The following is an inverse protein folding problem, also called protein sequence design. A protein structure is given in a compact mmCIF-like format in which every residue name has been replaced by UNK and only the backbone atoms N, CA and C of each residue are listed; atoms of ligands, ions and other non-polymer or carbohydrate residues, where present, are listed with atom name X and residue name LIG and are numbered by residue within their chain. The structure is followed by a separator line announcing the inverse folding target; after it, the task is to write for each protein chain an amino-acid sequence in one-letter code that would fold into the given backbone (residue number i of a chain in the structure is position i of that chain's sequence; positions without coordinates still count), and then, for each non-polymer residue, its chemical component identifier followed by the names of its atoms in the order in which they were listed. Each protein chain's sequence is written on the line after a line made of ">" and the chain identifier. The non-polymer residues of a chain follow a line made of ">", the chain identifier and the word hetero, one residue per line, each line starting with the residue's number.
data_IF_220132062779
#
_entry.id   IF_220132062779
#
_cell.length_a   1.000
_cell.length_b   1.000
_cell.length_c   1.000
_cell.angle_alpha   90.00
_cell.angle_beta   90.00
_cell.angle_gamma   90.00
#
_symmetry.space_group_name_H-M   'P 1'
#
loop_
_entity.id
_entity.type
_entity.pdbx_description
1 polymer ?
#
# COMPACT_ATOMS: atom_id res chain seq x y z
N UNK A 1 -3.70 25.73 -8.12
CA UNK A 1 -4.29 25.07 -6.77
C UNK A 1 -3.72 23.71 -6.86
N UNK A 2 -3.25 23.07 -5.75
CA UNK A 2 -2.66 21.27 -5.51
C UNK A 2 -4.44 20.31 -5.39
N UNK A 3 -4.57 19.65 -5.87
CA UNK A 3 -5.73 19.04 -5.61
C UNK A 3 -5.47 18.11 -4.19
N UNK A 4 -6.36 17.69 -3.28
CA UNK A 4 -6.36 17.14 -2.20
C UNK A 4 -6.88 16.35 -1.91
N UNK A 5 -6.49 15.21 -1.40
CA UNK A 5 -6.69 13.99 -1.23
C UNK A 5 -6.70 13.12 0.31
N UNK A 6 -7.47 12.59 0.23
CA UNK A 6 -7.67 12.41 2.06
C UNK A 6 -7.83 10.94 1.86
N UNK A 7 -7.11 9.84 2.47
CA UNK A 7 -6.41 8.96 2.71
C UNK A 7 -6.34 8.30 4.22
N UNK A 8 -7.02 7.29 4.65
CA UNK A 8 -6.83 6.33 6.12
C UNK A 8 -6.11 5.20 5.80
N UNK A 9 -5.22 4.65 6.35
CA UNK A 9 -4.36 3.94 6.70
C UNK A 9 -4.58 2.95 7.99
N UNK A 10 -4.65 1.62 8.07
CA UNK A 10 -5.83 1.25 9.16
C UNK A 10 -4.72 0.22 10.14
N UNK A 11 -3.30 0.65 9.70
CA UNK A 11 -2.39 -0.38 10.67
C UNK A 11 -0.93 0.05 9.98
N UNK A 12 -0.05 0.90 10.67
CA UNK A 12 1.45 1.03 10.52
C UNK A 12 2.46 0.13 10.48
N UNK A 13 3.30 -0.40 9.52
CA UNK A 13 4.19 -0.66 9.36
C UNK A 13 4.76 -1.01 8.15
N UNK A 14 6.00 -1.84 7.83
CA UNK A 14 6.48 -2.06 6.83
C UNK A 14 5.66 -1.83 5.36
N UNK A 15 4.59 -3.10 5.13
CA UNK A 15 3.95 -2.53 3.95
C UNK A 15 3.34 -0.89 3.80
N UNK A 16 3.50 -0.20 4.53
CA UNK A 16 2.81 1.54 4.73
C UNK A 16 4.10 2.28 4.37
N UNK A 17 5.48 1.67 3.88
CA UNK A 17 6.67 2.48 3.98
C UNK A 17 6.49 3.49 2.62
N UNK A 18 5.68 2.93 1.25
CA UNK A 18 6.10 3.63 0.32
C UNK A 18 4.93 5.08 0.87
N UNK A 19 3.88 5.57 1.71
CA UNK A 19 3.20 6.52 1.69
C UNK A 19 4.18 7.42 2.41
N UNK A 20 5.29 6.91 3.30
CA UNK A 20 6.24 7.53 3.84
C UNK A 20 7.17 7.96 3.38
N UNK A 21 7.85 7.11 2.41
CA UNK A 21 8.64 7.94 1.25
C UNK A 21 8.04 9.02 0.81
N UNK A 22 6.80 9.00 -0.15
CA UNK A 22 6.07 9.99 -1.19
C UNK A 22 5.67 10.87 -0.07
N UNK A 23 5.40 11.23 1.43
CA UNK A 23 5.02 12.62 1.78
C UNK A 23 7.19 12.49 2.03
N UNK A 24 7.86 12.04 2.76
CA UNK A 24 9.68 12.63 3.02
C UNK A 24 10.53 12.94 1.58
N UNK A 25 9.94 12.42 0.52
CA UNK A 25 10.03 13.04 -0.87
C UNK A 25 9.50 14.19 -1.45
N UNK A 26 8.44 14.44 -1.14
CA UNK A 26 7.21 15.35 -1.56
C UNK A 26 6.95 14.88 -3.02
N UNK A 27 6.87 13.27 -3.15
CA UNK A 27 6.46 12.81 -4.67
C UNK A 27 4.81 12.69 -4.61
N UNK A 28 4.23 13.31 -4.04
CA UNK A 28 2.74 13.61 -3.74
C UNK A 28 2.32 14.91 -4.59
N UNK A 29 3.44 15.95 -3.91
CA UNK A 29 3.70 17.44 -4.13
C UNK A 29 4.24 17.57 -5.80
N UNK A 30 5.18 16.48 -6.51
CA UNK A 30 5.95 16.86 -7.55
C UNK A 30 4.57 16.38 -8.76
N UNK A 31 3.80 15.60 -7.73
CA UNK A 31 2.46 15.36 -8.94
C UNK A 31 0.99 16.20 -8.92
N UNK A 32 1.56 17.06 -8.56
CA UNK A 32 0.51 18.65 -8.25
C UNK A 32 -0.73 18.09 -7.65
N UNK A 33 -0.64 17.12 -6.61
CA UNK A 33 -1.62 16.88 -5.39
C UNK A 33 -0.16 16.55 -3.97
N UNK A 34 -1.87 17.21 -2.76
CA UNK A 34 -1.51 17.43 -1.93
C UNK A 34 -1.90 16.08 -1.13
N UNK A 35 -1.80 14.84 -0.32
CA UNK A 35 -2.48 13.92 0.25
C UNK A 35 -2.51 13.63 2.14
N UNK A 36 -3.67 14.55 2.67
CA UNK A 36 -3.68 13.99 3.93
C UNK A 36 -3.73 12.64 4.37
N UNK A 37 -2.93 12.44 5.25
CA UNK A 37 -2.86 10.51 5.37
C UNK A 37 -3.56 10.64 7.07
N UNK A 38 -4.25 10.08 7.57
CA UNK A 38 -4.40 10.05 8.37
C UNK A 38 -4.01 8.27 8.75
N UNK A 39 -3.78 8.22 10.15
CA UNK A 39 -2.77 6.98 10.41
C UNK A 39 -3.53 6.38 11.81
N UNK A 40 -4.22 5.48 12.27
CA UNK A 40 -5.28 4.84 13.42
C UNK A 40 -4.34 3.87 14.22
N UNK A 41 -2.77 4.29 14.10
CA UNK A 41 -2.14 2.78 14.81
C UNK A 41 -1.72 1.67 14.27
N UNK A 42 -1.02 0.84 14.93
CA UNK A 42 -0.81 -0.66 14.32
C UNK A 42 -0.63 -1.81 15.16
N UNK A 43 -1.91 -2.26 15.89
CA UNK A 43 -1.81 -3.11 16.46
C UNK A 43 -1.03 -4.26 16.69
N UNK A 44 -0.41 -4.95 15.73
CA UNK A 44 0.94 -5.21 15.75
C UNK A 44 2.04 -4.92 16.44
N UNK A 45 2.40 -4.18 16.04
CA UNK A 45 3.42 -2.84 17.09
C UNK A 45 3.32 -2.48 18.58
N UNK A 46 1.96 -2.82 18.96
CA UNK A 46 1.74 -2.34 20.55
C UNK A 46 1.97 -4.42 20.85
N UNK A 47 1.66 -5.15 20.23
CA UNK A 47 1.78 -6.85 21.13
C UNK A 47 3.24 -6.62 20.93
N UNK A 48 4.05 -6.74 19.60
CA UNK A 48 5.44 -6.71 19.44
C UNK A 48 5.98 -6.49 20.95
N UNK A 49 5.81 -5.03 20.83
CA UNK A 49 6.00 -4.25 22.22
C UNK A 49 5.98 -4.85 23.54
N UNK A 50 4.76 -5.20 24.01
CA UNK A 50 4.52 -5.77 24.54
C UNK A 50 5.27 -7.57 24.59
N UNK A 51 6.08 -7.87 24.22
CA UNK A 51 6.93 -9.24 24.33
C UNK A 51 6.19 -10.45 23.46
N UNK A 52 5.06 -10.00 22.72
CA UNK A 52 3.73 -11.21 21.83
C UNK A 52 4.94 -11.57 20.89
N UNK A 53 4.78 -13.30 20.52
CA UNK A 53 5.84 -13.29 19.42
C UNK A 53 4.58 -13.85 18.26
N UNK A 54 4.53 -13.36 17.11
CA UNK A 54 3.57 -13.64 16.00
C UNK A 54 3.88 -15.24 15.48
N UNK A 55 2.89 -15.35 15.59
CA UNK A 55 2.21 -17.28 14.93
C UNK A 55 2.45 -17.29 13.82
N UNK A 56 2.65 -16.32 12.88
CA UNK A 56 2.70 -15.83 11.49
C UNK A 56 1.73 -15.11 10.73
N UNK A 57 2.07 -14.98 9.48
CA UNK A 57 1.33 -14.30 9.03
C UNK A 57 0.31 -14.37 7.62
N UNK A 58 -0.44 -13.94 7.55
CA UNK A 58 -1.73 -13.83 6.63
C UNK A 58 -1.08 -14.53 5.52
N UNK A 59 0.14 -13.74 4.51
CA UNK A 59 0.96 -14.12 3.70
C UNK A 59 1.59 -15.65 3.29
N UNK A 60 1.81 -16.06 4.55
CA UNK A 60 2.22 -17.45 4.92
C UNK A 60 0.98 -18.40 4.31
N UNK A 61 -0.35 -18.29 4.88
CA UNK A 61 -1.18 -18.98 4.94
C UNK A 61 -2.06 -18.94 3.65
N UNK A 62 -2.23 -17.47 2.78
CA UNK A 62 -2.83 -17.47 1.99
C UNK A 62 -1.73 -16.03 0.60
N UNK A 63 -0.66 -17.09 0.36
CA UNK A 63 0.09 -16.54 -0.88
C UNK A 63 -0.59 -15.73 -2.01
N UNK A 64 -1.00 -15.61 -2.36
CA UNK A 64 -2.01 -14.76 -3.31
C UNK A 64 -3.24 -14.01 -2.85
N UNK A 65 -2.86 -13.84 -1.71
CA UNK A 65 -4.33 -12.99 -1.46
C UNK A 65 -3.35 -11.87 -0.86
N UNK A 66 -4.08 -10.69 -2.19
CA UNK A 66 -3.46 -9.43 -1.88
C UNK A 66 -3.41 -8.51 -0.82
N UNK A 67 -2.67 -8.33 -0.43
CA UNK A 67 -2.56 -7.46 1.22
C UNK A 67 -3.12 -6.29 1.44
N UNK A 68 -2.46 -5.28 2.08
CA UNK A 68 -3.41 -3.88 1.75
C UNK A 68 -3.05 -3.33 0.44
N UNK A 69 -4.41 -3.01 -0.03
CA UNK A 69 -4.26 -2.24 -1.14
C UNK A 69 -5.01 -0.76 -1.16
N UNK A 70 -5.13 0.12 -1.95
CA UNK A 70 -5.77 1.30 -2.23
C UNK A 70 -6.93 0.93 -3.13
N UNK A 71 -8.18 1.25 -2.52
CA UNK A 71 -9.58 1.65 -3.29
C UNK A 71 -9.92 2.98 -3.43
N UNK A 72 -10.86 3.06 -4.37
CA UNK A 72 -11.43 4.52 -4.69
C UNK A 72 -13.21 4.57 -5.23
N UNK A 73 -13.91 4.87 -4.64
CA UNK A 73 -15.18 5.03 -5.33
C UNK A 73 -15.33 5.33 -7.08
N UNK A 74 -15.98 3.98 -7.59
CA UNK A 74 -15.77 4.69 -9.41
C UNK A 74 -16.66 5.85 -9.48
N UNK A 75 -17.34 6.74 -8.95
CA UNK A 75 -17.97 7.51 -9.23
C UNK A 75 -16.93 8.65 -8.97
N UNK A 76 -16.36 8.76 -7.77
CA UNK A 76 -15.26 9.99 -7.49
C UNK A 76 -14.13 9.90 -8.76
N UNK A 77 -13.48 8.20 -9.13
CA UNK A 77 -12.63 7.90 -9.67
C UNK A 77 -12.50 8.30 -11.55
N UNK A 78 -13.85 9.09 -12.17
CA UNK A 78 -14.44 9.09 -13.04
C UNK A 78 -14.49 11.00 -12.57
N UNK A 79 -14.85 11.63 -11.57
CA UNK A 79 -14.97 12.79 -11.52
C UNK A 79 -13.30 12.94 -10.81
N UNK A 80 -12.68 12.48 -10.24
CA UNK A 80 -11.39 13.00 -10.16
C UNK A 80 -10.04 12.04 -10.57
N UNK A 81 -10.13 12.06 -11.85
CA UNK A 81 -9.17 11.10 -12.58
C UNK A 81 -8.03 11.47 -12.82
N UNK A 82 -7.70 12.81 -12.69
CA UNK A 82 -6.15 13.91 -12.60
C UNK A 82 -5.94 13.52 -11.45
N UNK A 83 -5.92 13.13 -10.04
CA UNK A 83 -5.66 13.09 -8.53
C UNK A 83 -5.48 11.99 -8.48
N UNK A 84 -6.39 10.95 -9.01
CA UNK A 84 -5.95 9.36 -9.06
C UNK A 84 -5.01 8.95 -10.17
N UNK A 85 -4.51 9.63 -11.19
CA UNK A 85 -3.55 9.39 -11.87
C UNK A 85 -2.13 9.66 -11.21
N UNK A 86 -2.48 11.01 -10.71
CA UNK A 86 -0.83 11.55 -9.93
C UNK A 86 -0.81 10.55 -8.63
N UNK A 87 -1.99 9.98 -8.04
CA UNK A 87 -1.91 9.66 -6.82
C UNK A 87 -0.82 8.18 -6.88
N UNK A 88 -1.32 7.36 -8.04
CA UNK A 88 -0.75 6.27 -8.63
C UNK A 88 0.85 6.29 -8.92
N UNK A 89 1.30 7.45 -9.92
CA UNK A 89 2.32 8.10 -9.90
C UNK A 89 3.45 8.17 -8.66
N UNK A 90 2.88 9.32 -8.00
CA UNK A 90 3.78 9.21 -6.52
C UNK A 90 3.88 8.22 -6.48
N UNK A 91 2.63 7.24 -5.92
CA UNK A 91 2.91 5.62 -5.08
C UNK A 91 3.86 4.73 -6.00
N UNK A 92 3.88 5.12 -7.36
CA UNK A 92 4.96 3.74 -8.03
C UNK A 92 6.55 4.67 -7.94
N UNK A 93 6.82 5.94 -7.80
CA UNK A 93 7.91 6.39 -7.89
C UNK A 93 7.89 6.24 -6.47
N UNK A 94 7.61 6.66 -4.92
CA UNK A 94 7.80 5.81 -3.77
C UNK A 94 8.55 4.29 -3.96
N UNK A 95 7.68 3.63 -4.04
CA UNK A 95 7.47 2.15 -4.80
C UNK A 95 9.35 1.64 -5.23
N UNK A 96 9.36 2.57 -6.66
CA UNK A 96 11.02 2.41 -6.98
C UNK A 96 12.41 3.01 -6.77
N UNK A 97 11.92 4.08 -5.76
CA UNK A 97 12.86 4.53 -4.67
C UNK A 97 13.13 3.22 -3.84
N UNK A 98 12.01 2.85 -3.05
CA UNK A 98 12.80 2.26 -2.09
C UNK A 98 12.82 0.67 -2.43
N UNK A 99 12.66 0.21 -3.60
CA UNK A 99 13.64 -1.19 -4.15
C UNK A 99 14.75 -0.86 -4.62
N UNK A 100 15.23 0.55 -4.90
CA UNK A 100 16.50 1.01 -5.20
C UNK A 100 17.87 0.75 -4.22
N UNK A 101 18.39 -0.14 -4.07
CA UNK A 101 19.76 -0.21 -2.49
C UNK A 101 20.36 1.14 -2.68
N UNK A 102 20.80 1.65 -3.28
CA UNK A 102 21.69 2.98 -3.59
C UNK A 102 20.75 4.30 -2.46
N UNK A 103 19.29 3.97 -2.13
CA UNK A 103 18.41 4.92 -1.15
C UNK A 103 18.64 3.94 0.33
N UNK A 104 19.15 3.26 0.17
CA UNK A 104 18.92 2.19 1.72
C UNK A 104 19.40 2.87 3.04
N UNK A 105 20.51 3.40 3.22
CA UNK A 105 20.31 4.66 4.32
C UNK A 105 19.73 5.26 4.49
N UNK A 106 18.99 6.40 3.51
CA UNK A 106 17.88 6.91 3.79
C UNK A 106 16.93 6.48 3.77
N UNK A 107 16.23 5.40 3.31
CA UNK A 107 15.06 4.87 3.29
C UNK A 107 14.61 4.03 5.10
N UNK A 108 16.18 3.74 5.71
CA UNK A 108 16.21 3.69 7.20
C UNK A 108 16.06 4.71 7.95
N UNK A 109 16.34 5.48 7.33
CA UNK A 109 16.08 7.38 8.40
C UNK A 109 14.56 7.08 8.19
N UNK A 110 14.15 7.54 7.28
CA UNK A 110 12.29 7.53 7.04
C UNK A 110 12.01 6.41 8.01
N UNK A 111 12.24 5.41 7.75
CA UNK A 111 11.57 4.77 8.36
C UNK A 111 11.72 4.50 10.21
N UNK A 112 12.73 4.67 10.45
CA UNK A 112 13.20 5.23 11.87
C UNK A 112 12.14 6.03 12.31
N UNK A 113 12.49 7.35 11.79
CA UNK A 113 12.21 8.62 12.06
C UNK A 113 10.11 8.62 12.70
N UNK A 114 9.46 7.60 11.29
CA UNK A 114 8.09 7.68 11.05
C UNK A 114 7.95 6.23 12.18
N UNK A 115 8.37 5.46 12.34
CA UNK A 115 7.87 4.27 13.55
C UNK A 115 9.00 4.18 14.30
N UNK A 116 9.77 4.95 15.14
CA UNK A 116 10.34 4.95 16.11
C UNK A 116 10.84 3.40 16.55
N UNK A 117 11.66 2.99 15.50
CA UNK A 117 12.43 1.44 15.20
C UNK A 117 13.97 1.60 15.31
N UNK A 118 14.32 0.42 16.12
CA UNK A 118 15.64 0.16 15.43
C UNK A 118 16.41 0.54 14.39
N UNK A 119 17.37 1.33 14.02
CA UNK A 119 17.81 1.01 13.00
C UNK A 119 18.52 -0.43 12.05
N UNK A 120 19.12 -1.51 13.29
CA UNK A 120 19.34 -2.68 12.08
C UNK A 120 17.73 -3.49 12.09
N UNK A 121 16.86 -3.19 12.64
CA UNK A 121 15.70 -3.86 12.41
C UNK A 121 14.99 -3.12 10.51
N UNK A 122 15.15 -1.58 10.97
CA UNK A 122 14.80 -1.22 9.90
C UNK A 122 15.92 -1.60 8.62
N UNK A 123 16.79 -1.63 8.60
CA UNK A 123 17.85 -2.01 7.68
C UNK A 123 17.32 -3.16 7.17
N UNK A 124 16.91 -4.58 8.34
CA UNK A 124 16.74 -5.84 7.69
C UNK A 124 15.47 -5.81 6.89
N UNK A 125 14.29 -5.02 7.27
CA UNK A 125 13.22 -4.27 7.09
C UNK A 125 12.93 -3.60 5.21
N UNK A 126 14.24 -2.79 5.14
CA UNK A 126 14.56 -2.38 3.71
C UNK A 126 15.07 -3.95 3.09
N UNK A 127 16.01 -4.56 3.33
CA UNK A 127 16.38 -5.58 2.61
C UNK A 127 15.81 -6.16 2.04
N UNK A 128 14.56 -7.08 3.23
CA UNK A 128 13.23 -7.86 2.99
C UNK A 128 12.59 -7.07 1.73
N UNK A 129 12.25 -5.86 2.03
CA UNK A 129 10.94 -5.21 1.18
C UNK A 129 12.11 -5.33 -0.47
N UNK A 130 12.79 -4.53 -0.59
CA UNK A 130 13.63 -4.00 -1.69
C UNK A 130 13.69 -5.62 -2.67
N UNK A 131 13.68 -6.56 -1.80
CA UNK A 131 14.09 -8.47 -2.58
C UNK A 131 12.45 -8.57 -3.54
N UNK A 132 11.33 -8.09 -2.51
CA UNK A 132 10.18 -7.74 -3.25
C UNK A 132 9.43 -7.75 -4.52
N UNK A 133 9.18 -8.46 -5.63
CA UNK A 133 8.76 -7.64 -6.85
C UNK A 133 7.25 -6.60 -6.62
N UNK A 134 7.32 -6.16 -6.86
CA UNK A 134 6.35 -4.80 -7.70
C UNK A 134 5.03 -5.52 -7.49
N UNK A 135 4.37 -4.83 -6.26
CA UNK A 135 2.45 -5.78 -6.25
C UNK A 135 1.91 -5.38 -7.62
N UNK A 136 1.24 -6.66 -7.59
CA UNK A 136 0.28 -6.73 -8.64
C UNK A 136 -1.38 -7.11 -8.13
N UNK A 137 -2.10 -6.40 -8.88
CA UNK A 137 -3.46 -6.52 -8.52
C UNK A 137 -3.66 -7.63 -9.96
N UNK A 138 -3.97 -8.98 -9.64
CA UNK A 138 -4.13 -9.87 -10.53
C UNK A 138 -6.12 -10.33 -9.44
N UNK A 139 -6.70 -10.78 -11.23
CA UNK A 139 -8.29 -11.31 -10.72
C UNK A 139 -7.81 -12.30 -9.82
N UNK A 140 -7.07 -13.26 -9.99
CA UNK A 140 -7.03 -14.13 -9.21
C UNK A 140 -6.73 -13.72 -7.62
N UNK A 141 -6.15 -13.01 -7.41
CA UNK A 141 -5.98 -12.74 -5.99
C UNK A 141 -7.17 -12.53 -5.05
N UNK A 142 -7.67 -11.00 -6.48
CA UNK A 142 -9.21 -10.75 -6.06
C UNK A 142 -10.11 -11.57 -5.72
N UNK A 143 -10.02 -12.61 -6.32
CA UNK A 143 -10.92 -14.04 -6.27
C UNK A 143 -10.84 -14.90 -5.34
N UNK A 144 -9.80 -14.73 -5.04
CA UNK A 144 -9.34 -15.34 -3.45
C UNK A 144 -9.98 -14.78 -2.58
N UNK A 145 -9.91 -13.32 -2.28
CA UNK A 145 -10.69 -11.96 -1.39
C UNK A 145 -11.81 -12.23 -1.34
N UNK A 146 -12.49 -12.29 -2.59
CA UNK A 146 -14.11 -13.12 -2.91
C UNK A 146 -14.75 -14.42 -2.26
N UNK A 147 -13.73 -15.32 -2.46
CA UNK A 147 -14.20 -16.37 -2.21
C UNK A 147 -13.82 -16.64 -0.74
N UNK A 148 -12.71 -16.03 0.17
CA UNK A 148 -12.45 -16.22 1.85
C UNK A 148 -13.59 -15.63 2.05
N UNK A 149 -14.15 -13.87 2.10
CA UNK A 149 -14.93 -13.15 2.56
C UNK A 149 -16.52 -13.39 2.22
N UNK A 150 -16.69 -14.55 1.11
CA UNK A 150 -18.30 -14.91 0.91
C UNK A 150 -17.93 -16.07 2.18
N UNK A 151 -17.57 -17.09 2.25
CA UNK A 151 -17.34 -18.30 2.74
C UNK A 151 -17.25 -17.68 5.06
N UNK A 152 -16.55 -16.65 5.19
CA UNK A 152 -16.44 -16.33 6.30
C UNK A 152 -17.65 -15.67 6.70
N UNK A 153 -18.24 -14.56 6.07
CA UNK A 153 -19.77 -14.27 5.93
C UNK A 153 -20.81 -15.11 5.81
N UNK A 154 -20.75 -15.97 5.05
CA UNK A 154 -21.93 -17.27 5.01
C UNK A 154 -22.72 -16.64 4.02
N UNK A 155 -22.40 -15.74 3.11
CA UNK A 155 -23.20 -14.57 2.28
C UNK A 155 -24.02 -16.31 1.06
N UNK A 156 -25.36 -15.64 1.13
CA UNK A 156 -26.10 -16.60 0.03
C UNK A 156 -26.12 -16.29 -1.29
N UNK A 157 -25.94 -14.53 -1.09
CA UNK A 157 -26.34 -13.96 -2.77
C UNK A 157 -25.27 -14.57 -3.71
N UNK A 158 -25.11 -14.65 -4.81
CA UNK A 158 -24.19 -14.64 -5.64
C UNK A 158 -22.52 -13.86 -6.04
N UNK A 159 -21.69 -14.65 -6.04
CA UNK A 159 -20.57 -14.13 -6.24
C UNK A 159 -20.13 -13.12 -7.14
N UNK A 160 -19.68 -12.30 -7.11
CA UNK A 160 -19.58 -10.98 -8.75
C UNK A 160 -17.97 -11.29 -8.79
N UNK A 161 -18.06 -11.49 -10.16
CA UNK A 161 -16.85 -11.33 -10.89
C UNK A 161 -15.82 -10.44 -10.49
N UNK A 162 -14.71 -10.70 -10.37
CA UNK A 162 -13.39 -9.90 -9.82
C UNK A 162 -13.36 -8.53 -11.07
N UNK A 163 -13.62 -8.38 -11.98
CA UNK A 163 -13.70 -7.45 -12.82
C UNK A 163 -14.70 -6.42 -12.60
N UNK A 164 -15.45 -6.59 -11.74
CA UNK A 164 -16.38 -5.98 -10.78
C UNK A 164 -16.08 -5.16 -10.24
N UNK A 165 -14.98 -5.19 -9.49
CA UNK A 165 -14.57 -4.45 -8.47
C UNK A 165 -12.83 -3.89 -8.86
N UNK A 166 -12.63 -4.40 -9.90
CA UNK A 166 -11.06 -4.36 -10.35
C UNK A 166 -11.05 -3.08 -11.59
N UNK A 167 -10.97 -1.69 -11.76
CA UNK A 167 -10.94 -0.71 -12.78
C UNK A 167 -9.34 -0.59 -13.45
N UNK A 168 -8.67 -1.40 -14.03
CA UNK A 168 -6.69 -1.00 -13.78
C UNK A 168 -6.71 -0.14 -15.24
N UNK A 169 -7.70 0.44 -15.49
CA UNK A 169 -7.37 1.26 -16.30
C UNK A 169 -6.44 2.39 -15.87
N UNK A 170 -7.12 3.02 -14.78
CA UNK A 170 -6.21 3.95 -14.59
C UNK A 170 -4.34 3.65 -13.97
N UNK A 171 -4.25 2.50 -13.61
CA UNK A 171 -2.82 1.60 -13.53
C UNK A 171 -2.13 2.04 -14.89
N UNK A 172 -3.10 1.23 -15.91
CA UNK A 172 -2.25 1.38 -16.80
C UNK A 172 -2.34 2.32 -17.99
N UNK A 173 -3.09 3.58 -17.47
CA UNK A 173 -2.84 4.87 -17.68
C UNK A 173 -1.68 5.94 -17.37
N UNK A 174 -1.53 5.34 -15.89
CA UNK A 174 -0.54 6.23 -15.40
C UNK A 174 1.44 5.53 -15.32
N UNK A 175 1.26 4.55 -16.59
CA UNK A 175 2.42 3.93 -16.76
C UNK A 175 3.06 4.55 -18.51
N UNK A 176 1.77 5.12 -19.24
CA UNK A 176 2.41 5.74 -20.31
C UNK A 176 2.86 6.75 -20.52
N UNK A 177 2.47 7.46 -19.58
CA UNK A 177 2.88 8.97 -18.88
C UNK A 177 3.57 9.29 -17.55
N UNK A 178 4.47 8.53 -17.68
CA UNK A 178 5.83 8.65 -16.87
C UNK A 178 7.24 8.69 -16.98
#
# INVERSE_FOLDING_TARGET
>A
MLGALKLAIISEGVNSWPFYVAQSKSLFAREGIEADITLTGSSARQLDAEGFMSLGSTAEYFPTYPGPIAAARRSWAREHGHELLSFIRAMRAAHGWLTDRRNRNEAVQVLCARLDTDPVQAAAAFDAFAERPQPQITAAGLRQVIETVWEAEGFRRPRRAPENYMDLSYLARAEKFG
#
